data_IF_780312870635
#
_entry.id   IF_780312870635
#
_cell.length_a   1.000
_cell.length_b   1.000
_cell.length_c   1.000
_cell.angle_alpha   90.00
_cell.angle_beta   90.00
_cell.angle_gamma   90.00
#
_symmetry.space_group_name_H-M   'P 1'
#
loop_
_entity.id
_entity.type
_entity.pdbx_description
1 polymer ?
#
# COMPACT_ATOMS: atom_id res chain seq x y z
N UNK A 1 16.35 -10.87 -13.22
CA UNK A 1 15.54 -10.08 -12.05
C UNK A 1 14.11 -9.56 -12.40
N UNK A 2 13.27 -10.16 -12.25
CA UNK A 2 11.85 -10.04 -12.26
C UNK A 2 10.89 -9.09 -11.63
N UNK A 3 10.76 -8.09 -11.68
CA UNK A 3 9.22 -7.55 -11.09
C UNK A 3 7.69 -7.55 -11.51
N UNK A 4 6.65 -8.31 -10.73
CA UNK A 4 5.45 -7.87 -11.09
C UNK A 4 4.87 -7.05 -10.34
N UNK A 5 3.91 -6.70 -10.62
CA UNK A 5 2.78 -5.52 -10.30
C UNK A 5 1.22 -6.37 -10.60
N UNK A 6 0.70 -6.22 -9.57
CA UNK A 6 -0.80 -6.44 -9.42
C UNK A 6 -1.82 -5.22 -8.60
N UNK A 7 -2.38 -4.92 -9.30
CA UNK A 7 -3.57 -3.99 -8.37
C UNK A 7 -4.85 -4.50 -8.99
N UNK A 8 -5.57 -4.70 -7.49
CA UNK A 8 -6.64 -4.99 -7.13
C UNK A 8 -8.20 -3.69 -6.71
N UNK A 9 -8.99 -3.90 -7.18
CA UNK A 9 -9.66 -3.17 -6.24
C UNK A 9 -10.67 -1.75 -7.37
N UNK A 10 -11.02 -1.35 -6.75
CA UNK A 10 -12.52 -0.72 -7.13
C UNK A 10 -13.53 -1.61 -7.63
N UNK A 11 -15.18 -0.16 -7.70
CA UNK A 11 -16.14 -1.06 -7.74
C UNK A 11 -17.09 -1.98 -9.23
N UNK A 12 -16.02 -2.78 -9.63
CA UNK A 12 -16.05 -3.97 -10.81
C UNK A 12 -14.80 -4.93 -10.49
N UNK A 13 -14.43 -4.91 -9.58
CA UNK A 13 -13.24 -6.29 -9.48
C UNK A 13 -12.60 -6.24 -10.30
N UNK A 14 -11.78 -5.38 -11.35
CA UNK A 14 -11.20 -5.28 -12.11
C UNK A 14 -9.37 -5.17 -11.74
N UNK A 15 -8.60 -6.83 -11.82
CA UNK A 15 -7.41 -6.37 -11.96
C UNK A 15 -6.73 -6.45 -12.58
N UNK A 16 -5.47 -5.55 -12.53
CA UNK A 16 -4.63 -5.62 -13.24
C UNK A 16 -3.13 -6.22 -13.16
N UNK A 17 -2.31 -6.95 -13.67
CA UNK A 17 -1.65 -7.79 -13.79
C UNK A 17 0.05 -7.00 -14.50
N UNK A 18 0.76 -6.76 -14.52
CA UNK A 18 1.93 -6.61 -15.51
C UNK A 18 3.09 -7.63 -14.55
N UNK A 19 4.21 -7.78 -15.51
CA UNK A 19 5.37 -8.13 -15.13
C UNK A 19 6.38 -7.92 -16.25
N UNK A 20 7.71 -7.52 -15.89
CA UNK A 20 8.99 -7.01 -16.21
C UNK A 20 9.86 -7.77 -16.17
N UNK A 21 10.73 -8.10 -17.06
CA UNK A 21 12.00 -8.70 -16.75
C UNK A 21 13.31 -7.96 -16.96
N UNK A 22 14.20 -7.64 -15.53
CA UNK A 22 15.06 -6.74 -15.51
C UNK A 22 16.44 -6.71 -16.33
N UNK A 23 16.34 -8.20 -16.97
CA UNK A 23 17.49 -8.17 -17.22
C UNK A 23 17.68 -7.93 -18.71
N UNK A 24 17.19 -6.99 -19.25
CA UNK A 24 16.96 -6.55 -20.78
C UNK A 24 17.15 -4.92 -20.33
N UNK A 25 16.61 -4.02 -19.70
CA UNK A 25 16.00 -2.85 -18.93
C UNK A 25 16.89 -2.56 -18.39
N UNK A 26 18.43 -1.88 -18.37
CA UNK A 26 19.33 -0.99 -17.81
C UNK A 26 18.72 0.22 -17.49
N UNK A 27 17.42 1.06 -17.69
CA UNK A 27 17.08 2.59 -16.88
C UNK A 27 15.73 1.61 -16.16
N UNK A 28 15.24 0.47 -15.92
CA UNK A 28 14.35 0.22 -15.02
C UNK A 28 15.70 -0.52 -13.08
N UNK A 29 16.49 -0.83 -14.09
CA UNK A 29 17.47 -1.36 -13.18
C UNK A 29 17.76 -0.20 -11.66
N UNK A 30 18.10 0.70 -12.00
CA UNK A 30 17.75 2.36 -11.11
C UNK A 30 16.72 2.92 -10.43
N UNK A 31 15.44 2.65 -11.25
CA UNK A 31 14.45 2.54 -10.54
C UNK A 31 13.85 1.69 -9.70
N UNK A 32 14.49 0.21 -10.02
CA UNK A 32 13.93 -0.67 -9.04
C UNK A 32 14.99 -1.02 -8.16
N UNK A 33 16.03 -0.11 -7.98
CA UNK A 33 16.98 -0.29 -6.92
C UNK A 33 16.41 1.15 -5.52
N UNK A 34 15.73 1.63 -6.36
CA UNK A 34 14.89 3.34 -5.26
C UNK A 34 13.40 2.68 -5.23
N UNK A 35 12.68 2.16 -5.93
CA UNK A 35 11.47 1.52 -5.43
C UNK A 35 11.59 1.02 -4.24
N UNK A 36 13.00 -0.36 -4.34
CA UNK A 36 12.89 -1.48 -2.99
C UNK A 36 13.36 -0.35 -1.97
N UNK A 37 13.91 0.32 -2.19
CA UNK A 37 14.68 1.06 -1.12
C UNK A 37 13.21 1.68 -0.08
N UNK A 38 12.51 2.82 -0.79
CA UNK A 38 11.41 3.37 -0.48
C UNK A 38 10.44 2.63 -0.11
N UNK A 39 10.01 1.14 -0.35
CA UNK A 39 9.41 0.16 -0.19
C UNK A 39 9.02 0.00 1.17
N UNK A 40 10.62 -0.50 1.58
CA UNK A 40 11.21 -1.02 2.92
C UNK A 40 11.00 -0.34 3.86
N UNK A 41 11.31 0.76 3.71
CA UNK A 41 11.24 2.68 4.24
C UNK A 41 10.01 2.63 4.94
N UNK A 42 8.90 2.66 3.81
CA UNK A 42 7.38 2.83 3.89
C UNK A 42 6.83 1.80 4.60
N UNK A 43 7.36 0.13 4.63
CA UNK A 43 6.97 -0.55 5.77
C UNK A 43 6.92 -0.59 7.18
N UNK A 44 8.64 -0.35 7.43
CA UNK A 44 9.08 -0.28 8.36
C UNK A 44 8.65 1.04 9.27
N UNK A 45 8.00 2.09 8.76
CA UNK A 45 7.21 3.06 9.50
C UNK A 45 6.09 3.07 9.51
N UNK A 46 5.40 2.18 8.47
CA UNK A 46 4.24 1.66 8.56
C UNK A 46 3.75 1.12 10.32
N UNK A 47 4.89 -0.33 9.97
CA UNK A 47 4.62 -1.22 11.01
C UNK A 47 5.17 -0.29 12.63
N UNK A 48 6.33 0.90 12.41
CA UNK A 48 6.29 1.21 13.93
C UNK A 48 5.09 2.49 14.09
N UNK A 49 4.62 2.67 13.27
CA UNK A 49 3.19 3.63 13.82
C UNK A 49 1.99 2.75 14.30
N UNK A 50 1.75 1.62 13.67
CA UNK A 50 0.80 0.61 14.25
C UNK A 50 1.20 -0.09 15.95
N UNK A 51 2.78 -0.25 16.53
CA UNK A 51 2.60 -0.65 17.26
C UNK A 51 2.48 0.85 18.57
N UNK A 52 2.63 2.63 17.86
CA UNK A 52 2.51 3.36 19.11
C UNK A 52 0.80 3.85 19.51
N UNK A 53 0.50 3.35 18.34
CA UNK A 53 -1.39 3.47 18.49
C UNK A 53 -1.85 2.19 19.46
N UNK A 54 -1.46 1.16 19.87
CA UNK A 54 -1.96 0.69 20.46
C UNK A 54 -1.18 0.35 22.11
N UNK A 55 -0.50 1.27 22.45
CA UNK A 55 -0.08 2.18 23.60
C UNK A 55 -1.18 2.67 24.47
N UNK A 56 -1.64 3.44 23.50
CA UNK A 56 -2.79 4.41 24.31
C UNK A 56 -4.28 3.68 25.17
N UNK A 57 -4.23 2.31 25.28
CA UNK A 57 -5.22 1.38 25.91
C UNK A 57 -4.79 1.24 27.87
N UNK A 58 -4.99 2.74 28.16
CA UNK A 58 -4.64 2.54 29.45
C UNK A 58 -6.04 3.09 30.19
N UNK A 59 -6.49 2.31 31.37
CA UNK A 59 -7.65 2.37 31.71
C UNK A 59 -7.70 3.69 32.77
N UNK A 60 -9.27 4.15 32.45
CA UNK A 60 -9.76 5.27 33.24
C UNK A 60 -8.99 5.65 34.95
N UNK A 61 -8.83 6.67 34.87
CA UNK A 61 -8.29 7.64 36.19
C UNK A 61 -9.82 6.96 36.80
N UNK A 62 -10.14 6.97 37.95
CA UNK A 62 -10.79 6.91 38.86
C UNK A 62 -11.67 7.88 39.34
N UNK A 63 -13.29 8.35 39.01
CA UNK A 63 -13.85 9.72 39.11
C UNK A 63 -13.85 10.16 40.86
N UNK A 64 -12.52 10.53 41.66
CA UNK A 64 -12.83 11.22 42.49
C UNK A 64 -12.94 12.97 42.67
N UNK A 65 -14.34 13.14 43.03
CA UNK A 65 -14.93 14.23 42.89
C UNK A 65 -13.91 15.37 42.95
N UNK A 66 -13.88 16.32 42.13
CA UNK A 66 -13.69 17.74 42.07
C UNK A 66 -14.72 18.63 41.30
N UNK A 67 -15.37 19.57 41.82
CA UNK A 67 -16.17 20.68 41.65
C UNK A 67 -15.31 21.79 41.18
N UNK A 68 -14.95 22.18 39.56
CA UNK A 68 -14.59 23.09 39.50
C UNK A 68 -14.67 23.18 38.01
N UNK A 69 -14.58 24.22 37.35
CA UNK A 69 -14.81 24.51 35.86
C UNK A 69 -14.58 23.87 34.37
N UNK A 70 -15.07 22.94 34.41
CA UNK A 70 -14.76 21.89 32.92
C UNK A 70 -14.66 22.54 31.83
N UNK A 71 -14.09 23.25 30.69
CA UNK A 71 -13.47 23.72 29.44
C UNK A 71 -12.98 22.49 28.89
N UNK A 72 -13.84 22.17 28.37
CA UNK A 72 -14.10 21.08 27.33
C UNK A 72 -12.73 20.08 26.53
N UNK A 73 -11.86 19.46 27.29
CA UNK A 73 -10.98 18.72 26.45
C UNK A 73 -11.56 18.17 25.29
N UNK A 74 -13.13 17.29 24.99
CA UNK A 74 -13.63 16.25 24.22
C UNK A 74 -13.85 16.50 23.16
N UNK A 75 -13.15 17.75 22.40
CA UNK A 75 -13.29 17.98 21.12
C UNK A 75 -12.02 17.22 20.14
N UNK A 76 -11.34 16.64 20.91
CA UNK A 76 -10.07 16.35 19.89
C UNK A 76 -10.55 14.86 19.73
N UNK A 77 -11.07 14.07 20.32
CA UNK A 77 -10.92 12.48 20.16
C UNK A 77 -12.09 12.52 18.99
N UNK A 78 -13.33 12.90 19.20
CA UNK A 78 -14.26 12.30 18.04
C UNK A 78 -13.45 13.18 16.19
N UNK A 79 -12.50 14.01 16.36
CA UNK A 79 -12.31 14.52 15.31
C UNK A 79 -11.25 13.55 14.58
N UNK A 80 -10.18 13.06 15.43
CA UNK A 80 -9.36 11.75 15.26
C UNK A 80 -9.57 10.59 14.32
N UNK A 81 -11.03 9.85 14.90
CA UNK A 81 -11.34 8.16 14.42
C UNK A 81 -12.22 8.82 13.01
N UNK A 82 -12.83 9.91 12.73
CA UNK A 82 -13.37 10.14 11.49
C UNK A 82 -12.13 10.54 10.51
N UNK A 83 -11.07 10.95 11.12
CA UNK A 83 -9.76 10.96 10.17
C UNK A 83 -9.42 9.46 9.81
N UNK A 84 -9.42 8.70 10.53
CA UNK A 84 -8.48 7.30 10.52
C UNK A 84 -10.10 6.66 9.81
N UNK A 85 -11.14 6.59 9.67
CA UNK A 85 -12.07 6.18 9.01
C UNK A 85 -12.65 6.85 7.63
N UNK A 86 -11.77 8.08 7.22
CA UNK A 86 -12.10 8.95 6.08
C UNK A 86 -10.90 8.21 5.16
N UNK A 87 -9.67 7.31 5.80
CA UNK A 87 -8.60 7.25 4.95
C UNK A 87 -9.01 5.79 4.62
N UNK A 88 -9.58 5.06 5.59
CA UNK A 88 -10.20 3.34 5.13
C UNK A 88 -10.90 3.57 4.42
N UNK A 89 -11.78 4.33 3.72
CA UNK A 89 -12.55 4.86 2.95
C UNK A 89 -12.28 4.83 1.49
N UNK A 90 -10.94 5.49 1.29
CA UNK A 90 -10.24 5.96 0.02
C UNK A 90 -9.73 5.45 -0.31
N UNK A 91 -8.97 4.16 0.31
CA UNK A 91 -8.48 2.78 -0.19
C UNK A 91 -9.65 1.65 -0.85
N UNK A 92 -9.56 2.21 -2.00
CA UNK A 92 -10.44 1.21 -2.84
C UNK A 92 -10.03 0.36 -3.73
N UNK A 93 -8.50 0.38 -4.31
CA UNK A 93 -7.19 0.13 -4.83
C UNK A 93 -6.34 -0.11 -3.62
N UNK A 94 -5.85 -1.81 -4.09
CA UNK A 94 -4.08 -2.59 -3.48
C UNK A 94 -3.64 -2.80 -4.22
N UNK A 95 -2.43 -2.47 -4.12
CA UNK A 95 -1.12 -2.67 -4.97
C UNK A 95 -0.26 -3.62 -4.41
N UNK A 96 0.27 -4.71 -5.09
CA UNK A 96 0.51 -5.50 -4.99
C UNK A 96 2.25 -5.81 -5.69
N UNK A 97 3.22 -5.98 -5.21
CA UNK A 97 3.94 -5.46 -5.81
C UNK A 97 5.13 -6.78 -5.28
N UNK A 98 6.01 -7.27 -6.08
CA UNK A 98 7.28 -8.41 -6.08
C UNK A 98 8.08 -7.91 -6.86
N UNK A 99 8.97 -7.93 -6.05
CA UNK A 99 10.46 -7.85 -6.95
C UNK A 99 11.56 -8.83 -6.35
N UNK A 100 11.81 -9.67 -7.09
CA UNK A 100 12.45 -10.86 -7.25
C UNK A 100 11.52 -11.69 -6.55
N UNK A 101 12.11 -11.84 -5.15
CA UNK A 101 11.61 -12.69 -3.98
C UNK A 101 10.86 -11.75 -2.98
N UNK A 102 10.80 -10.51 -2.97
CA UNK A 102 10.20 -9.56 -2.11
C UNK A 102 8.76 -9.37 -2.24
N UNK A 103 7.81 -9.37 -1.45
CA UNK A 103 6.69 -8.69 -1.67
C UNK A 103 6.14 -7.92 -0.99
N UNK A 104 5.04 -6.74 -1.42
CA UNK A 104 5.33 -5.30 -0.73
C UNK A 104 3.85 -5.51 -1.48
N UNK A 105 2.60 -4.90 -0.55
CA UNK A 105 1.38 -4.72 -0.48
C UNK A 105 1.28 -3.38 0.10
N UNK A 106 0.79 -2.06 -0.51
CA UNK A 106 0.76 -1.06 -0.46
C UNK A 106 -1.11 -0.73 -0.70
N UNK A 107 -1.89 -0.16 0.28
CA UNK A 107 -2.78 0.84 -0.14
C UNK A 107 -2.42 1.81 -0.94
N UNK A 108 -3.00 1.96 -1.98
CA UNK A 108 -3.10 3.48 -2.99
C UNK A 108 -2.76 4.90 -2.22
N UNK A 109 -3.36 5.03 -1.45
CA UNK A 109 -2.93 6.25 -0.55
C UNK A 109 -1.56 6.46 -0.07
N UNK A 110 -0.93 4.86 0.55
CA UNK A 110 0.40 5.05 1.21
C UNK A 110 1.25 4.21 -0.20
N UNK A 111 1.05 4.19 -1.46
CA UNK A 111 1.94 3.93 -2.37
C UNK A 111 2.89 4.69 -2.95
N UNK A 112 4.31 4.73 -2.33
CA UNK A 112 5.27 5.40 -2.33
C UNK A 112 5.20 6.01 -3.91
N UNK A 113 5.33 7.33 -4.67
CA UNK A 113 5.61 8.24 -5.55
C UNK A 113 6.70 6.73 -6.66
N UNK A 114 7.66 6.54 -6.19
CA UNK A 114 8.68 5.68 -7.04
C UNK A 114 8.44 4.63 -7.31
N UNK A 115 7.72 3.83 -6.59
CA UNK A 115 6.89 2.81 -6.71
C UNK A 115 6.28 2.76 -7.31
N UNK A 116 4.53 4.02 -7.38
CA UNK A 116 4.10 4.08 -8.48
C UNK A 116 4.17 4.46 -9.73
N UNK A 117 5.73 4.77 -10.04
CA UNK A 117 5.81 5.09 -11.28
C UNK A 117 6.48 3.55 -12.10
N UNK A 118 7.07 2.76 -10.99
CA UNK A 118 7.79 1.89 -11.54
C UNK A 118 6.47 0.96 -11.74
N UNK A 119 5.29 0.57 -11.07
CA UNK A 119 4.10 -0.14 -10.71
C UNK A 119 3.45 0.48 -12.06
N UNK A 120 3.31 1.45 -12.73
CA UNK A 120 2.76 2.32 -14.19
C UNK A 120 3.55 1.61 -15.30
N UNK A 121 4.86 1.83 -15.33
CA UNK A 121 5.94 1.13 -16.34
C UNK A 121 5.38 -0.23 -16.06
N UNK A 122 5.67 -1.05 -15.38
CA UNK A 122 5.41 -2.55 -15.79
C UNK A 122 4.42 -3.16 -15.73
N UNK A 123 2.97 -2.30 -15.45
CA UNK A 123 1.53 -2.38 -16.34
C UNK A 123 1.42 -2.05 -17.52
N UNK A 124 2.63 -1.43 -18.17
CA UNK A 124 2.41 -1.42 -19.70
C UNK A 124 2.61 -2.83 -20.21
N UNK A 125 3.66 -3.34 -19.17
CA UNK A 125 4.03 -4.56 -19.88
C UNK A 125 2.76 -6.27 -19.09
N UNK A 126 2.24 -6.12 -19.59
CA UNK A 126 0.93 -7.29 -19.34
C UNK A 126 1.61 -8.35 -19.49
N UNK A 127 1.53 -9.17 -18.85
CA UNK A 127 1.50 -10.50 -18.66
C UNK A 127 0.75 -11.14 -19.59
N UNK A 128 1.42 -11.37 -20.68
CA UNK A 128 0.36 -12.00 -22.01
C UNK A 128 0.00 -13.40 -21.56
N UNK A 129 -0.76 -13.71 -21.81
CA UNK A 129 -1.11 -15.11 -21.07
C UNK A 129 -0.70 -15.68 -22.62
N UNK A 130 -0.02 -17.12 -22.12
CA UNK A 130 0.28 -17.59 -23.32
C UNK A 130 -0.55 -17.51 -24.42
N UNK A 131 -0.73 -17.01 -25.61
CA UNK A 131 -1.45 -17.38 -26.38
C UNK A 131 -1.24 -18.59 -26.64
N UNK A 132 -2.34 -19.70 -26.65
CA UNK A 132 -2.29 -21.11 -27.60
C UNK A 132 -3.37 -20.44 -28.69
N UNK A 133 -2.15 -20.22 -29.29
CA UNK A 133 -2.40 -19.95 -30.91
C UNK A 133 -2.32 -21.57 -31.13
N UNK A 134 -3.62 -22.15 -31.06
CA UNK A 134 -4.27 -23.62 -31.42
C UNK A 134 -3.18 -23.77 -33.08
N UNK A 135 -2.07 -24.10 -33.00
CA UNK A 135 -1.36 -24.68 -33.80
C UNK A 135 -2.39 -26.51 -34.21
N UNK A 136 -3.66 -25.97 -34.96
CA UNK A 136 -4.57 -26.57 -35.56
C UNK A 136 -4.13 -27.30 -36.70
N UNK A 137 -2.64 -28.10 -36.42
CA UNK A 137 -2.36 -28.32 -38.45
C UNK A 137 -2.34 -30.16 -38.09
N UNK A 138 -3.61 -30.43 -38.57
CA UNK A 138 -3.87 -32.09 -38.50
C UNK A 138 -5.08 -31.82 -39.59
#
# INVERSE_FOLDING_TARGET
>A
MRVQVTRSGGFAGISRRGAIDCANEPDLSALIDAALLEAQQSQDQNQNQNQNQNHADHPLPDPTLTDDDGETEAASSYSERNRAQQHQQRDRYQWNIWIGDEQFEFPDSELPETVRVLAVEVLKHPVTRPTMDGDLDH
#
